data_IF_947309730299
#
_entry.id   IF_947309730299
#
_cell.length_a   1.000
_cell.length_b   1.000
_cell.length_c   1.000
_cell.angle_alpha   90.00
_cell.angle_beta   90.00
_cell.angle_gamma   90.00
#
_symmetry.space_group_name_H-M   'P 1'
#
loop_
_entity.id
_entity.type
_entity.pdbx_description
1 polymer ?
#
# COMPACT_ATOMS: atom_id res chain seq x y z
N UNK A 1 -0.25 -7.13 16.84
CA UNK A 1 -1.46 -6.40 15.96
C UNK A 1 -1.52 -5.18 14.83
N UNK A 2 -1.29 -5.34 13.58
CA UNK A 2 -1.36 -5.00 12.43
C UNK A 2 -1.89 -4.24 11.30
N UNK A 3 -2.45 -3.73 10.68
CA UNK A 3 -3.36 -3.21 9.62
C UNK A 3 -2.58 -3.68 8.39
N UNK A 4 -1.56 -3.83 8.55
CA UNK A 4 -0.26 -3.11 7.00
C UNK A 4 -0.26 -4.80 6.30
N UNK A 5 -1.03 -5.52 7.27
CA UNK A 5 -0.41 -7.48 6.69
C UNK A 5 0.68 -7.65 6.50
N UNK A 6 1.66 -6.79 7.42
CA UNK A 6 3.31 -7.34 7.29
C UNK A 6 3.89 -8.45 8.22
N UNK A 7 3.01 -9.03 9.15
CA UNK A 7 3.72 -9.47 9.91
C UNK A 7 4.07 -11.27 9.07
N UNK A 8 5.39 -11.54 9.71
CA UNK A 8 5.78 -12.90 8.82
C UNK A 8 4.93 -14.32 9.20
N UNK A 9 4.62 -15.44 8.33
CA UNK A 9 4.24 -16.41 8.62
C UNK A 9 2.48 -16.02 9.07
N UNK A 10 1.77 -15.28 8.72
CA UNK A 10 0.54 -15.17 8.24
C UNK A 10 0.09 -14.66 6.57
N UNK A 11 -1.33 -15.27 5.81
CA UNK A 11 -1.69 -14.81 4.89
C UNK A 11 -2.13 -13.80 5.15
N UNK A 12 -2.81 -13.29 6.27
CA UNK A 12 -4.30 -11.96 6.39
C UNK A 12 -3.90 -11.52 7.88
N UNK A 13 -3.68 -10.05 8.53
CA UNK A 13 -3.81 -9.61 9.49
C UNK A 13 -5.06 -9.10 9.24
N UNK A 14 -5.96 -8.96 10.48
CA UNK A 14 -7.51 -8.64 11.07
C UNK A 14 -7.19 -6.86 10.77
N UNK A 15 -8.04 -6.33 10.29
CA UNK A 15 -8.25 -5.16 9.98
C UNK A 15 -7.59 -4.43 9.07
N UNK A 16 -7.18 -5.38 8.06
CA UNK A 16 -6.35 -4.81 6.74
C UNK A 16 -7.26 -4.54 5.56
N UNK A 17 -8.59 -5.59 5.38
CA UNK A 17 -9.66 -5.52 4.63
C UNK A 17 -10.02 -4.47 4.64
N UNK A 18 -10.30 -4.08 5.73
CA UNK A 18 -11.37 -2.79 6.39
C UNK A 18 -10.27 -1.17 6.02
N UNK A 19 -9.07 -1.45 6.23
CA UNK A 19 -7.91 -0.65 5.43
C UNK A 19 -7.77 -0.21 4.37
N UNK A 20 -7.93 -1.76 3.32
CA UNK A 20 -8.19 -1.89 2.00
C UNK A 20 -9.43 -0.89 1.42
N UNK A 21 -10.79 -1.23 2.23
CA UNK A 21 -12.16 -0.58 2.00
C UNK A 21 -11.70 1.37 1.68
N UNK A 22 -11.43 1.44 3.38
CA UNK A 22 -11.16 2.94 3.33
C UNK A 22 -10.65 3.49 2.66
N UNK A 23 -9.46 2.89 2.16
CA UNK A 23 -8.48 3.09 1.48
C UNK A 23 -8.72 3.76 -0.21
N UNK A 24 -9.79 2.85 -0.79
CA UNK A 24 -10.37 2.48 -2.34
C UNK A 24 -11.55 3.31 -2.03
N UNK A 25 -12.03 3.57 -0.98
CA UNK A 25 -13.44 4.67 -0.98
C UNK A 25 -12.61 5.73 -1.13
N UNK A 26 -11.68 6.10 -0.60
CA UNK A 26 -10.93 7.44 -0.98
C UNK A 26 -10.37 7.38 -2.01
N UNK A 27 -10.43 6.71 -3.09
CA UNK A 27 -9.63 6.67 -4.61
C UNK A 27 -11.00 6.67 -5.42
N UNK A 28 -12.39 6.18 -5.10
CA UNK A 28 -13.70 5.92 -5.77
C UNK A 28 -14.03 7.81 -5.69
N UNK A 29 -13.90 8.20 -4.48
CA UNK A 29 -14.21 9.63 -4.52
C UNK A 29 -13.86 10.63 -5.01
N UNK A 30 -12.78 10.38 -5.52
CA UNK A 30 -11.70 10.95 -5.99
C UNK A 30 -11.90 11.40 -7.76
N UNK A 31 -12.21 10.08 -7.83
CA UNK A 31 -12.31 9.15 -9.75
C UNK A 31 -13.39 10.43 -10.30
N UNK A 32 -13.87 11.03 -9.74
CA UNK A 32 -15.26 11.73 -10.51
C UNK A 32 -14.67 13.06 -10.90
N UNK A 33 -14.28 13.99 -9.92
CA UNK A 33 -13.31 15.22 -10.04
C UNK A 33 -12.11 14.96 -10.20
N UNK A 34 -11.40 14.08 -10.80
CA UNK A 34 -10.10 13.67 -11.49
C UNK A 34 -10.14 13.67 -13.03
N UNK A 35 -11.52 13.30 -13.16
CA UNK A 35 -11.84 12.98 -14.62
C UNK A 35 -12.35 14.22 -15.38
N UNK A 36 -13.31 15.27 -14.30
CA UNK A 36 -13.75 16.68 -14.55
C UNK A 36 -13.14 17.12 -15.10
N UNK A 37 -12.16 17.79 -14.57
CA UNK A 37 -10.67 18.56 -14.16
C UNK A 37 -9.64 18.16 -15.12
N UNK A 38 -9.71 16.53 -16.07
CA UNK A 38 -7.89 16.58 -16.37
C UNK A 38 -7.12 16.37 -15.60
N UNK A 39 -6.99 16.26 -14.26
CA UNK A 39 -6.16 15.90 -12.92
C UNK A 39 -4.97 14.76 -13.44
N UNK A 40 -4.20 14.75 -12.35
CA UNK A 40 -3.43 14.42 -11.38
C UNK A 40 -3.38 14.38 -10.05
N UNK A 41 -4.22 13.00 -9.26
CA UNK A 41 -4.57 12.68 -8.32
C UNK A 41 -3.68 11.71 -7.65
N UNK A 42 -2.28 12.47 -6.63
CA UNK A 42 -1.70 11.49 -5.93
C UNK A 42 -2.58 11.33 -4.37
N UNK A 43 -2.65 9.69 -4.50
CA UNK A 43 -3.25 8.98 -3.02
C UNK A 43 -2.74 8.23 -2.28
N UNK A 44 -1.78 8.61 -0.97
CA UNK A 44 -0.92 8.38 -0.68
C UNK A 44 -1.96 7.96 0.77
N UNK A 45 -0.85 6.36 1.03
CA UNK A 45 -1.97 5.17 1.35
C UNK A 45 -0.80 4.66 2.59
N UNK A 46 -1.28 4.85 3.89
CA UNK A 46 -0.64 4.08 4.57
C UNK A 46 -0.02 2.33 4.67
N UNK A 47 1.09 2.11 5.18
CA UNK A 47 1.33 0.46 4.61
C UNK A 47 2.61 0.53 5.76
N UNK A 48 3.13 1.73 6.23
CA UNK A 48 4.79 1.86 7.10
C UNK A 48 5.41 1.40 5.69
N UNK A 49 6.25 0.02 5.77
CA UNK A 49 6.95 -0.63 5.52
C UNK A 49 6.94 -1.55 4.46
N UNK A 50 5.49 -1.51 3.98
CA UNK A 50 5.22 -2.67 2.95
C UNK A 50 3.71 -2.16 2.28
N UNK A 51 3.20 -2.38 1.32
CA UNK A 51 2.96 -1.87 0.12
C UNK A 51 1.85 -2.73 0.14
N UNK A 52 1.14 -3.67 0.46
CA UNK A 52 0.39 -4.55 0.69
C UNK A 52 -1.12 -3.48 0.46
N UNK A 53 -1.88 -2.61 1.49
CA UNK A 53 -2.55 -1.69 1.56
C UNK A 53 -2.69 -1.02 0.25
N UNK A 54 -1.60 -0.19 -0.85
CA UNK A 54 -2.13 0.56 -1.39
C UNK A 54 -2.00 -0.37 -2.75
N UNK A 55 -1.51 -1.82 -2.80
CA UNK A 55 -1.45 -2.77 -3.87
C UNK A 55 -2.76 -3.04 -4.01
N UNK A 56 -3.76 -3.67 -2.88
CA UNK A 56 -5.06 -4.20 -3.12
C UNK A 56 -6.03 -2.81 -3.18
N UNK A 57 -5.89 -1.75 -2.56
CA UNK A 57 -6.73 -0.71 -3.02
C UNK A 57 -6.65 0.36 -4.17
N UNK A 58 -5.07 0.20 -4.83
CA UNK A 58 -4.77 0.55 -5.90
C UNK A 58 -5.55 0.31 -6.97
N UNK A 59 -5.45 -1.25 -7.12
CA UNK A 59 -5.85 -2.19 -7.73
C UNK A 59 -8.09 -1.76 -8.13
N UNK A 60 -8.33 -1.90 -6.93
CA UNK A 60 -9.89 -1.97 -6.11
C UNK A 60 -10.26 -0.40 -6.69
N UNK A 61 -9.50 0.34 -6.66
CA UNK A 61 -10.21 1.36 -6.72
C UNK A 61 -9.80 1.87 -8.08
N UNK A 62 -9.02 1.53 -9.12
CA UNK A 62 -8.79 1.45 -10.77
C UNK A 62 -7.57 2.47 -10.59
N UNK A 63 -6.66 2.86 -9.52
CA UNK A 63 -5.43 3.58 -9.83
C UNK A 63 -4.56 3.32 -11.23
N UNK A 64 -3.82 3.96 -11.94
CA UNK A 64 -2.76 4.11 -13.08
C UNK A 64 -1.86 3.33 -12.62
N UNK A 65 -1.30 4.30 -11.89
CA UNK A 65 0.30 3.65 -11.13
C UNK A 65 0.15 3.37 -9.87
N UNK A 66 0.33 2.21 -9.18
CA UNK A 66 0.88 2.02 -8.27
C UNK A 66 2.58 1.59 -7.78
N UNK A 67 2.69 2.55 -6.23
CA UNK A 67 3.60 2.96 -6.12
C UNK A 67 3.99 2.14 -4.30
N UNK A 68 4.78 1.00 -4.68
CA UNK A 68 5.41 0.19 -3.07
C UNK A 68 6.59 0.26 -2.86
N UNK A 69 6.51 0.14 -1.49
CA UNK A 69 8.45 0.24 -0.88
C UNK A 69 9.09 -0.68 -1.46
N UNK A 70 8.41 -1.97 -1.67
CA UNK A 70 9.12 -3.08 -2.23
C UNK A 70 10.18 -2.74 -4.02
N UNK A 71 9.30 -2.10 -4.64
CA UNK A 71 9.26 -1.78 -6.04
C UNK A 71 9.89 -0.25 -5.98
N UNK A 72 10.94 0.06 -5.91
CA UNK A 72 11.51 1.40 -6.09
C UNK A 72 11.25 1.90 -7.36
N UNK A 73 10.53 3.27 -7.58
CA UNK A 73 10.28 3.96 -8.67
C UNK A 73 11.01 4.89 -8.99
N UNK A 74 11.02 4.74 -10.51
CA UNK A 74 11.84 6.12 -11.62
C UNK A 74 10.75 7.06 -11.49
N UNK A 75 11.16 8.55 -11.23
CA UNK A 75 9.77 9.17 -11.53
C UNK A 75 9.55 9.70 -13.27
N UNK A 76 10.36 9.68 -13.65
CA UNK A 76 10.47 9.50 -15.28
C UNK A 76 9.73 8.89 -15.62
N UNK A 77 9.53 6.91 -15.03
CA UNK A 77 8.64 6.21 -16.10
C UNK A 77 7.56 6.43 -15.24
N UNK A 78 7.26 7.28 -14.08
CA UNK A 78 5.67 7.13 -13.61
C UNK A 78 5.28 8.34 -14.77
N UNK A 79 5.95 9.30 -15.08
CA UNK A 79 5.63 10.60 -15.88
C UNK A 79 5.34 9.79 -17.14
N UNK A 80 6.12 9.18 -17.96
CA UNK A 80 5.92 8.17 -19.29
C UNK A 80 4.00 7.42 -18.81
N UNK A 81 4.25 6.65 -17.94
CA UNK A 81 2.43 6.51 -17.83
C UNK A 81 1.63 7.32 -17.86
N UNK A 82 1.82 8.22 -16.85
CA UNK A 82 0.80 9.58 -16.97
C UNK A 82 0.67 10.06 -18.36
N UNK A 83 1.79 10.49 -19.19
CA UNK A 83 1.82 11.06 -20.91
C UNK A 83 1.38 9.83 -21.73
N UNK A 84 1.24 8.67 -21.63
CA UNK A 84 0.65 7.47 -22.48
C UNK A 84 -0.70 7.27 -21.99
N UNK A 85 -1.63 7.94 -20.88
CA UNK A 85 -2.85 8.23 -20.31
C UNK A 85 -3.39 9.03 -21.65
N UNK A 86 -2.38 10.48 -21.25
CA UNK A 86 -3.07 11.64 -21.79
C UNK A 86 -3.00 11.34 -23.58
N UNK A 87 -1.82 10.84 -23.99
CA UNK A 87 -1.74 10.79 -25.34
C UNK A 87 -3.14 9.95 -25.92
N UNK A 88 -3.56 9.17 -25.16
CA UNK A 88 -5.16 8.15 -25.42
C UNK A 88 -6.33 8.52 -24.99
N UNK A 89 -6.11 10.07 -24.82
CA UNK A 89 -7.55 10.92 -24.25
C UNK A 89 -7.57 10.58 -23.55
N UNK A 90 -7.23 9.71 -22.43
CA UNK A 90 -7.73 9.93 -20.75
C UNK A 90 -7.12 11.13 -20.03
N UNK A 91 -7.52 11.82 -19.94
CA UNK A 91 -7.41 12.72 -19.33
C UNK A 91 -6.70 13.28 -18.15
N UNK A 92 -7.01 12.15 -17.10
CA UNK A 92 -7.13 12.08 -15.99
C UNK A 92 -6.29 11.07 -15.25
N UNK A 93 -5.28 11.32 -14.19
CA UNK A 93 -4.60 9.75 -14.02
C UNK A 93 -4.49 9.63 -12.78
N UNK A 94 -5.03 8.93 -11.71
CA UNK A 94 -4.81 8.34 -10.37
C UNK A 94 -3.69 7.51 -9.77
N UNK A 95 -2.77 8.22 -8.98
CA UNK A 95 -1.59 7.12 -8.49
C UNK A 95 -1.63 6.95 -6.92
N UNK A 96 -1.74 5.30 -6.53
CA UNK A 96 -2.01 5.10 -6.03
C UNK A 96 -0.28 5.22 -5.32
N UNK A 97 0.17 5.81 -4.17
CA UNK A 97 1.74 5.67 -3.44
C UNK A 97 1.57 5.56 -2.09
N UNK A 98 2.29 4.80 -1.47
CA UNK A 98 2.52 3.80 -0.36
C UNK A 98 3.66 4.84 0.41
N UNK A 99 3.32 5.40 1.97
CA UNK A 99 3.56 6.32 2.42
C UNK A 99 5.19 5.94 2.66
N UNK A 100 5.68 4.61 2.46
CA UNK A 100 7.03 4.00 2.33
C UNK A 100 7.59 3.38 0.93
N UNK A 101 7.13 4.64 -0.11
CA UNK A 101 7.75 4.63 -1.17
C UNK A 101 8.51 5.21 -1.54
N UNK A 102 9.68 4.48 -1.78
CA UNK A 102 11.25 5.16 -2.46
C UNK A 102 11.52 5.59 -3.93
N UNK A 103 12.15 6.12 -4.60
CA UNK A 103 12.71 6.69 -5.66
C UNK A 103 13.63 5.38 -5.50
N UNK A 104 14.19 5.44 -7.11
CA UNK A 104 14.97 4.01 -7.33
C UNK A 104 16.76 5.22 -6.96
N UNK A 105 16.68 6.06 -7.04
CA UNK A 105 17.85 7.12 -6.34
C UNK A 105 18.64 6.41 -5.02
N UNK A 106 17.21 7.04 -4.53
CA UNK A 106 17.14 6.73 -2.71
C UNK A 106 17.35 5.21 -2.58
N UNK A 107 16.71 4.59 -3.43
CA UNK A 107 16.65 3.13 -3.17
C UNK A 107 18.59 2.29 -3.19
N UNK A 108 19.33 2.96 -4.55
CA UNK A 108 20.45 2.62 -4.50
C UNK A 108 21.67 2.90 -3.34
N UNK A 109 21.09 3.97 -3.03
CA UNK A 109 21.73 4.81 -1.11
C UNK A 109 22.55 3.60 -0.69
N UNK A 110 23.43 3.70 0.29
CA UNK A 110 24.33 2.26 1.24
C UNK A 110 22.87 2.99 2.65
N UNK A 111 22.35 1.32 3.25
CA UNK A 111 21.32 1.53 4.33
C UNK A 111 21.37 2.47 5.13
N UNK A 112 22.24 3.40 5.35
CA UNK A 112 22.54 4.27 6.64
C UNK A 112 21.83 5.71 6.02
N UNK A 113 22.96 6.06 4.57
CA UNK A 113 22.25 7.46 3.85
C UNK A 113 20.80 7.20 3.58
N UNK A 114 20.49 6.35 2.93
CA UNK A 114 19.00 5.81 3.15
C UNK A 114 18.23 6.68 4.17
N UNK A 115 18.44 6.04 5.15
CA UNK A 115 18.06 6.58 6.59
C UNK A 115 18.01 7.89 6.68
N UNK A 116 18.79 8.52 6.49
CA UNK A 116 19.35 9.88 6.74
C UNK A 116 18.43 10.66 5.07
N UNK A 117 18.73 9.97 4.17
CA UNK A 117 18.21 11.07 3.33
C UNK A 117 16.36 11.02 3.50
N UNK A 118 15.70 9.83 3.71
CA UNK A 118 14.45 9.96 4.33
C UNK A 118 13.56 11.05 5.25
N UNK A 119 14.92 10.23 6.36
CA UNK A 119 14.74 11.43 7.90
C UNK A 119 14.77 13.42 7.55
N UNK A 120 15.38 13.30 6.44
CA UNK A 120 15.85 14.62 6.46
C UNK A 120 15.51 15.18 5.09
N UNK A 121 14.14 14.45 4.08
CA UNK A 121 13.49 15.20 3.17
C UNK A 121 12.54 16.48 3.70
N UNK A 122 13.01 17.57 3.03
CA UNK A 122 12.12 18.59 2.84
C UNK A 122 10.57 18.81 2.95
N UNK A 123 10.17 17.51 2.84
CA UNK A 123 9.14 17.11 1.93
C UNK A 123 8.06 16.66 3.32
N UNK A 124 7.09 17.17 3.38
CA UNK A 124 6.25 16.70 4.27
C UNK A 124 6.06 15.17 4.47
N UNK A 125 5.70 14.60 3.12
CA UNK A 125 5.30 13.16 2.51
C UNK A 125 5.96 12.51 1.08
N UNK A 126 5.72 11.79 0.99
CA UNK A 126 6.44 10.84 -0.53
C UNK A 126 4.99 11.43 -1.54
N UNK A 127 4.25 12.04 -1.50
CA UNK A 127 3.31 12.64 -2.59
C UNK A 127 3.28 14.20 -2.92
N UNK A 128 3.81 14.81 -1.42
CA UNK A 128 4.57 15.85 -2.16
C UNK A 128 5.56 15.91 -2.80
N UNK A 129 6.49 15.25 -2.15
CA UNK A 129 7.90 14.96 -2.89
C UNK A 129 7.33 14.66 -4.48
N UNK A 130 6.94 13.88 -5.14
CA UNK A 130 6.36 13.24 -5.93
C UNK A 130 5.45 14.32 -7.00
N UNK A 131 4.72 15.13 -6.34
CA UNK A 131 3.96 15.90 -6.85
C UNK A 131 5.03 17.63 -7.13
N UNK A 132 5.90 17.48 -6.69
CA UNK A 132 7.03 18.77 -6.89
C UNK A 132 7.77 18.15 -7.99
N UNK A 133 8.35 16.81 -7.79
CA UNK A 133 9.06 16.27 -9.10
C UNK A 133 7.90 16.10 -10.49
N UNK A 134 7.02 15.79 -10.40
CA UNK A 134 6.25 15.64 -11.93
C UNK A 134 5.78 16.59 -12.20
N UNK A 135 6.04 18.35 -11.53
CA UNK A 135 5.58 19.73 -12.21
C UNK A 135 6.88 19.38 -12.98
N UNK A 136 8.09 19.16 -13.49
CA UNK A 136 8.76 19.45 -14.29
C UNK A 136 9.13 19.00 -15.26
N UNK A 137 8.05 18.04 -15.26
CA UNK A 137 7.31 16.84 -16.48
C UNK A 137 6.36 17.34 -17.01
N UNK A 138 5.16 17.84 -16.54
CA UNK A 138 3.88 18.14 -16.83
C UNK A 138 3.02 19.97 -16.48
N UNK A 139 2.40 20.53 -17.39
CA UNK A 139 1.69 21.40 -16.83
C UNK A 139 0.30 20.81 -16.36
N UNK A 140 -0.37 19.29 -16.22
CA UNK A 140 -1.30 19.42 -15.57
C UNK A 140 -1.25 19.70 -14.24
N UNK A 141 -2.71 20.37 -13.80
CA UNK A 141 -2.65 20.32 -12.41
C UNK A 141 -2.77 18.74 -11.13
N UNK A 142 -1.77 18.93 -10.55
CA UNK A 142 -1.37 17.88 -9.78
C UNK A 142 -2.20 17.89 -8.19
N UNK A 143 -2.77 16.94 -8.08
CA UNK A 143 -3.88 17.18 -6.60
C UNK A 143 -3.15 16.19 -5.52
N UNK A 144 -3.26 16.52 -4.37
CA UNK A 144 -2.97 15.12 -3.40
C UNK A 144 -4.28 14.92 -2.16
N UNK A 145 -4.42 13.36 -2.22
CA UNK A 145 -5.36 13.41 -1.28
C UNK A 145 -4.18 12.32 -0.08
N UNK A 146 -4.81 12.23 1.02
CA UNK A 146 -4.04 11.83 2.27
C UNK A 146 -4.83 11.34 3.02
N UNK A 147 -6.01 10.50 3.10
CA UNK A 147 -6.64 9.82 3.88
C UNK A 147 -6.25 9.43 5.03
N UNK A 148 -4.62 9.16 5.67
CA UNK A 148 -4.28 9.01 7.10
C UNK A 148 -4.61 8.48 7.58
N UNK A 149 -4.78 8.86 9.33
CA UNK A 149 -5.57 8.33 10.31
C UNK A 149 -7.16 7.72 10.33
N UNK A 150 -7.34 7.96 8.74
CA UNK A 150 -9.28 7.63 8.63
C UNK A 150 -9.16 5.83 8.09
N UNK A 151 -7.99 5.56 7.75
CA UNK A 151 -7.89 4.20 7.28
C UNK A 151 -7.69 3.68 8.85
N UNK A 152 -7.61 4.12 10.10
CA UNK A 152 -7.40 3.16 11.04
C UNK A 152 -8.86 3.22 11.92
N UNK A 153 -9.48 4.02 11.33
CA UNK A 153 -11.14 4.49 11.91
C UNK A 153 -12.04 3.53 11.17
N UNK A 154 -13.19 4.29 11.56
CA UNK A 154 -14.66 3.34 11.32
C UNK A 154 -15.09 2.05 11.68
N UNK A 155 -16.09 1.32 10.88
CA UNK A 155 -16.85 0.01 11.61
C UNK A 155 -15.33 -0.88 10.74
N UNK A 156 -15.53 -1.80 10.87
CA UNK A 156 -14.89 -3.13 10.38
C UNK A 156 -15.64 -4.05 9.43
N UNK A 157 -15.00 -4.23 8.39
CA UNK A 157 -15.60 -4.92 7.06
C UNK A 157 -15.86 -6.47 7.53
N UNK A 158 -17.40 -7.47 7.15
CA UNK A 158 -17.84 -8.45 7.87
C UNK A 158 -16.31 -9.18 7.88
N UNK A 159 -15.69 -9.81 6.83
CA UNK A 159 -14.57 -10.50 6.48
C UNK A 159 -13.58 -10.14 7.87
N UNK A 160 -13.14 -8.94 8.13
CA UNK A 160 -12.25 -8.66 9.30
C UNK A 160 -12.83 -8.58 11.41
N UNK A 161 -13.99 -8.76 10.93
CA UNK A 161 -15.15 -9.45 11.76
C UNK A 161 -14.91 -10.63 12.45
N UNK A 162 -14.76 -12.17 11.17
CA UNK A 162 -15.42 -13.24 11.14
C UNK A 162 -13.98 -13.93 11.81
N UNK A 163 -13.04 -12.98 11.28
CA UNK A 163 -11.40 -13.53 11.10
C UNK A 163 -10.81 -13.54 12.81
N UNK A 164 -11.15 -12.07 12.94
CA UNK A 164 -10.86 -11.70 14.77
C UNK A 164 -11.70 -12.34 15.05
N UNK A 165 -12.59 -12.75 15.11
CA UNK A 165 -13.31 -13.44 16.37
C UNK A 165 -12.32 -15.23 16.42
N UNK A 166 -12.52 -15.79 14.87
CA UNK A 166 -11.73 -16.79 14.70
C UNK A 166 -10.23 -16.89 15.77
N UNK A 167 -9.78 -15.95 15.23
CA UNK A 167 -8.50 -15.63 16.10
C UNK A 167 -8.41 -15.64 17.81
N UNK A 168 -9.64 -14.72 17.86
CA UNK A 168 -9.85 -14.34 19.33
C UNK A 168 -9.89 -16.19 20.19
N UNK A 169 -10.91 -16.75 19.42
CA UNK A 169 -11.15 -18.29 19.51
C UNK A 169 -9.97 -19.10 19.80
N UNK A 170 -9.09 -19.11 18.63
CA UNK A 170 -7.97 -19.91 18.80
C UNK A 170 -6.91 -19.68 19.87
N UNK A 171 -6.98 -17.82 20.07
CA UNK A 171 -6.16 -17.45 21.54
C UNK A 171 -6.31 -18.19 22.77
N UNK A 172 -8.09 -18.04 22.80
CA UNK A 172 -8.35 -18.82 23.72
C UNK A 172 -8.33 -20.37 24.22
N UNK A 173 -8.13 -21.04 23.18
CA UNK A 173 -7.90 -22.44 23.25
C UNK A 173 -6.38 -22.79 23.70
N UNK A 174 -5.52 -22.24 23.05
CA UNK A 174 -4.29 -21.43 23.67
C UNK A 174 -3.96 -21.72 24.50
N UNK A 175 -4.37 -20.38 25.24
CA UNK A 175 -4.64 -20.03 26.99
C UNK A 175 -5.06 -21.30 27.88
N UNK A 176 -6.01 -22.14 27.32
CA UNK A 176 -6.73 -22.97 27.72
C UNK A 176 -6.10 -24.24 28.23
N UNK A 177 -5.39 -24.91 27.01
CA UNK A 177 -4.01 -25.39 27.30
C UNK A 177 -2.88 -25.22 27.55
N UNK A 178 -2.63 -23.96 28.13
CA UNK A 178 -1.30 -23.42 28.40
C UNK A 178 -0.41 -23.09 27.74
N UNK A 179 -0.13 -23.56 26.44
CA UNK A 179 0.21 -23.06 25.17
C UNK A 179 0.83 -22.06 24.92
N UNK A 180 1.95 -21.11 25.45
CA UNK A 180 2.46 -20.31 25.25
C UNK A 180 3.66 -19.76 24.38
N UNK A 181 3.93 -18.71 24.22
CA UNK A 181 5.10 -18.04 23.24
C UNK A 181 4.79 -18.33 21.66
N UNK A 182 3.02 -18.54 21.47
CA UNK A 182 2.39 -18.69 19.79
C UNK A 182 1.80 -17.04 19.41
N UNK A 183 2.27 -17.46 18.17
CA UNK A 183 1.13 -16.37 17.44
C UNK A 183 0.24 -17.15 16.77
N UNK A 184 -0.71 -16.48 16.81
CA UNK A 184 -1.92 -16.79 16.25
C UNK A 184 -1.89 -16.33 14.82
N UNK A 185 -2.09 -17.04 13.66
CA UNK A 185 -2.11 -17.18 12.37
C UNK A 185 -3.25 -17.70 11.22
N UNK A 186 -3.10 -16.76 10.45
CA UNK A 186 -4.64 -17.19 9.21
C UNK A 186 -3.41 -18.17 8.27
N UNK A 187 -3.21 -19.46 7.83
CA UNK A 187 -2.31 -19.61 6.89
C UNK A 187 -3.71 -21.00 6.16
N UNK A 188 -3.26 -21.20 4.96
CA UNK A 188 -4.34 -21.97 3.75
C UNK A 188 -5.48 -22.04 4.00
N UNK A 189 -6.44 -20.30 4.52
CA UNK A 189 -7.54 -20.62 5.08
C UNK A 189 -8.23 -21.28 6.21
N UNK A 190 -7.39 -21.61 7.09
CA UNK A 190 -7.64 -22.14 8.77
C UNK A 190 -6.71 -20.87 9.70
N UNK A 191 -6.77 -21.41 10.70
CA UNK A 191 -7.01 -20.21 11.85
C UNK A 191 -5.90 -21.47 12.85
N UNK A 192 -4.60 -20.92 12.66
CA UNK A 192 -3.55 -22.18 13.42
C UNK A 192 -2.66 -21.19 14.26
N UNK A 193 -1.63 -21.96 14.87
CA UNK A 193 -0.42 -20.87 15.63
C UNK A 193 0.75 -21.75 15.45
N UNK A 194 1.46 -20.29 15.35
CA UNK A 194 3.46 -20.85 15.15
C UNK A 194 3.72 -20.00 16.26
N UNK A 195 5.36 -20.77 16.32
CA UNK A 195 5.82 -19.86 17.55
C UNK A 195 6.04 -18.16 17.23
N UNK A 196 6.42 -17.80 18.58
CA UNK A 196 6.65 -15.93 17.97
C UNK A 196 7.66 -16.08 17.40
N UNK A 197 9.08 -16.88 18.20
CA UNK A 197 10.37 -16.46 17.12
C UNK A 197 10.30 -16.99 15.74
N UNK A 198 9.21 -17.30 15.30
CA UNK A 198 9.16 -17.98 13.85
C UNK A 198 8.48 -16.73 13.11
N UNK A 199 8.30 -14.87 13.42
CA UNK A 199 7.66 -13.85 13.16
C UNK A 199 8.23 -13.18 12.97
N UNK A 200 8.78 -13.17 14.69
CA UNK A 200 9.64 -11.88 15.32
C UNK A 200 11.02 -11.57 14.42
N UNK A 201 11.13 -10.66 14.58
CA UNK A 201 12.46 -9.78 13.32
C UNK A 201 12.00 -9.79 12.17
N UNK A 202 10.82 -10.16 11.72
CA UNK A 202 10.40 -10.28 10.12
C UNK A 202 9.05 -9.43 9.52
N UNK A 203 9.57 -9.37 8.05
CA UNK A 203 7.94 -8.84 7.48
C UNK A 203 7.54 -9.52 6.49
N UNK A 204 6.82 -9.63 6.63
CA UNK A 204 5.89 -10.08 4.78
C UNK A 204 5.82 -8.44 4.18
N UNK A 205 6.73 -8.73 3.07
CA UNK A 205 7.61 -7.93 1.65
C UNK A 205 6.07 -8.15 1.32
N UNK A 206 5.92 -7.17 0.13
CA UNK A 206 5.22 -7.63 -1.34
C UNK A 206 6.12 -7.89 -2.03
N UNK A 207 5.97 -9.55 -2.79
CA UNK A 207 7.18 -9.91 -4.05
C UNK A 207 7.09 -8.94 -5.12
N UNK A 208 7.58 -8.36 -5.71
CA UNK A 208 7.72 -8.24 -7.20
C UNK A 208 7.30 -8.95 -8.35
N UNK A 209 7.01 -11.06 -7.74
CA UNK A 209 6.85 -11.67 -8.49
C UNK A 209 5.57 -11.70 -7.90
N UNK A 210 5.07 -11.48 -6.76
CA UNK A 210 3.46 -11.62 -6.47
C UNK A 210 2.78 -11.72 -7.65
N UNK A 211 1.57 -13.02 -7.38
CA UNK A 211 0.54 -13.01 -8.37
C UNK A 211 -0.58 -11.76 -8.58
N UNK A 212 -0.49 -11.31 -7.42
CA UNK A 212 -1.37 -9.73 -7.27
C UNK A 212 -0.28 -8.45 -7.97
N UNK A 213 0.47 -8.66 -8.07
CA UNK A 213 1.63 -7.27 -9.32
C UNK A 213 1.83 -7.91 -9.98
N UNK A 214 2.01 -9.11 -10.44
CA UNK A 214 1.45 -9.17 -11.97
C UNK A 214 0.52 -9.41 -12.53
N UNK A 215 -0.74 -9.57 -11.99
CA UNK A 215 -2.30 -9.32 -12.08
C UNK A 215 -2.05 -7.90 -12.83
N UNK A 216 -1.70 -6.84 -12.03
CA UNK A 216 -2.68 -5.59 -12.07
C UNK A 216 -1.06 -5.23 -12.87
N UNK A 217 0.02 -5.40 -13.09
CA UNK A 217 0.94 -5.26 -14.68
C UNK A 217 0.25 -5.34 -15.80
N UNK A 218 -0.23 -6.83 -15.85
CA UNK A 218 -0.92 -7.18 -16.91
C UNK A 218 -2.07 -6.46 -17.12
N UNK A 219 -3.24 -5.60 -16.42
CA UNK A 219 -4.18 -4.95 -16.50
C UNK A 219 -3.99 -3.54 -17.22
N UNK A 220 -2.23 -2.81 -17.38
CA UNK A 220 -1.69 -1.89 -17.73
C UNK A 220 -1.18 -0.91 -16.68
N UNK A 221 -1.20 -1.31 -15.39
CA UNK A 221 -0.83 -1.15 -14.27
C UNK A 221 0.78 -0.56 -14.24
N UNK A 222 0.79 1.01 -13.98
CA UNK A 222 2.40 0.84 -13.86
C UNK A 222 3.22 0.82 -12.38
N UNK A 223 4.11 0.21 -12.04
CA UNK A 223 4.67 0.42 -11.23
C UNK A 223 6.24 1.47 -10.76
N UNK A 224 6.34 2.48 -12.16
CA UNK A 224 7.25 3.33 -12.14
C UNK A 224 8.91 2.39 -12.13
N UNK A 225 8.64 1.31 -12.94
CA UNK A 225 10.12 0.41 -12.52
C UNK A 225 10.53 0.40 -13.96
#
# INVERSE_FOLDING_TARGET
KTIDNDLWGTDMTFGFQSAVDVATQTIDCIHTTAASHNRIFIVEIMGHKVGWITLHAGIAGGADVILIPEIPYDIKKVYEAIDKRTKNNKGFTIVAVAEGAISKEVAELPKKKRKEAIANSPYPSVAYEMADKLKEFTTQDIRIAIPGHTQRGGSPCPYDRVISSRFGAKAAELIKAKDFGKLVVFKDNKVTAIPLSESAGKLKYVSPDDDTVLAAKTLGISFGD
#
